data_IF_669071497447
#
_entry.id   IF_669071497447
#
_cell.length_a   1.000
_cell.length_b   1.000
_cell.length_c   1.000
_cell.angle_alpha   90.00
_cell.angle_beta   90.00
_cell.angle_gamma   90.00
#
_symmetry.space_group_name_H-M   'P 1'
#
loop_
_entity.id
_entity.type
_entity.pdbx_description
1 polymer ?
#
# COMPACT_ATOMS: atom_id res chain seq x y z
N UNK A 1 3.66 20.30 -6.82
CA UNK A 1 3.67 19.05 -6.96
C UNK A 1 3.09 18.42 -8.47
N UNK A 2 4.18 17.63 -9.22
CA UNK A 2 3.63 17.24 -10.67
C UNK A 2 2.35 16.91 -10.78
N UNK A 3 1.36 16.96 -11.54
CA UNK A 3 0.19 16.14 -11.59
C UNK A 3 0.55 14.44 -12.06
N UNK A 4 -0.91 13.86 -11.63
CA UNK A 4 -0.49 12.46 -11.46
C UNK A 4 -0.64 12.19 -13.65
N UNK A 5 0.64 11.49 -13.62
CA UNK A 5 0.59 10.85 -15.49
C UNK A 5 -0.27 9.59 -15.16
N UNK A 6 -1.60 9.52 -15.93
CA UNK A 6 -2.63 8.59 -16.62
C UNK A 6 -2.04 8.58 -17.83
N UNK A 7 -1.14 8.64 -18.61
CA UNK A 7 -0.68 8.15 -19.73
C UNK A 7 -0.85 6.66 -19.73
N UNK A 8 -1.20 6.11 -21.46
CA UNK A 8 -1.51 4.62 -21.48
C UNK A 8 -0.44 4.27 -21.01
N UNK A 9 0.97 4.33 -21.52
CA UNK A 9 2.06 3.50 -20.99
C UNK A 9 2.05 3.56 -19.51
N UNK A 10 1.95 4.43 -18.55
CA UNK A 10 2.17 4.42 -17.08
C UNK A 10 1.16 3.67 -16.53
N UNK A 11 0.00 3.99 -17.33
CA UNK A 11 -1.19 2.93 -16.82
C UNK A 11 -1.63 1.59 -16.93
N UNK A 12 -0.55 1.50 -17.84
CA UNK A 12 -0.58 0.07 -18.43
C UNK A 12 1.31 -0.64 -17.25
N UNK A 13 1.87 0.19 -17.03
CA UNK A 13 2.88 -0.18 -16.07
C UNK A 13 2.25 -0.30 -14.71
N UNK A 14 1.15 0.02 -14.22
CA UNK A 14 0.51 0.76 -12.89
C UNK A 14 1.91 1.60 -12.32
N UNK A 15 1.96 2.49 -13.20
CA UNK A 15 3.26 3.51 -12.57
C UNK A 15 2.73 4.88 -11.66
N UNK A 16 1.70 4.84 -12.05
CA UNK A 16 0.76 5.86 -11.58
C UNK A 16 0.37 5.89 -10.25
N UNK A 17 0.32 5.02 -9.68
CA UNK A 17 0.08 4.57 -8.06
C UNK A 17 1.33 5.65 -7.52
N UNK A 18 2.30 5.52 -8.08
CA UNK A 18 3.69 6.18 -7.62
C UNK A 18 3.55 7.58 -7.21
N UNK A 19 3.25 8.29 -7.73
CA UNK A 19 2.29 9.97 -8.24
C UNK A 19 1.45 10.06 -7.24
N UNK A 20 0.66 8.82 -7.39
CA UNK A 20 -0.88 9.14 -6.62
C UNK A 20 -0.44 9.18 -4.93
N UNK A 21 0.49 7.99 -4.55
CA UNK A 21 0.32 7.29 -3.01
C UNK A 21 0.61 8.57 -2.31
N UNK A 22 1.61 9.22 -2.82
CA UNK A 22 2.14 10.34 -1.44
C UNK A 22 1.26 11.19 -1.39
N UNK A 23 0.35 11.81 -2.11
CA UNK A 23 -0.65 12.79 -2.16
C UNK A 23 -1.35 12.61 -0.94
N UNK A 24 -1.74 11.38 -0.67
CA UNK A 24 -2.81 11.14 1.06
C UNK A 24 -2.08 11.48 2.24
N UNK A 25 -1.13 11.74 2.32
CA UNK A 25 -0.30 11.85 3.57
C UNK A 25 0.06 13.40 3.55
N UNK A 26 -0.46 14.00 4.83
CA UNK A 26 -0.31 15.57 5.70
C UNK A 26 0.56 15.59 6.71
N UNK A 27 0.85 14.36 7.08
CA UNK A 27 1.91 14.01 8.35
C UNK A 27 2.98 13.50 7.91
N UNK A 28 2.85 12.16 7.37
CA UNK A 28 4.02 11.52 7.15
C UNK A 28 4.77 11.96 5.80
N UNK A 29 5.60 12.08 5.78
CA UNK A 29 6.77 12.38 4.54
C UNK A 29 6.85 11.00 3.69
N UNK A 30 6.47 10.87 2.43
CA UNK A 30 6.69 9.40 1.40
C UNK A 30 7.89 10.28 0.50
N UNK A 31 8.87 9.13 0.69
CA UNK A 31 9.94 9.83 -0.33
C UNK A 31 10.12 8.39 -1.19
N UNK A 32 10.92 8.77 -2.41
CA UNK A 32 11.30 7.34 -3.28
C UNK A 32 11.70 6.46 -2.86
N UNK A 33 12.13 5.14 -2.75
CA UNK A 33 12.78 4.32 -2.33
C UNK A 33 13.75 3.91 -3.30
N UNK A 34 15.07 4.00 -2.83
CA UNK A 34 16.49 3.43 -3.70
C UNK A 34 16.44 2.72 -4.84
N UNK A 35 16.09 2.46 -6.01
CA UNK A 35 16.04 0.89 -6.48
C UNK A 35 17.08 -0.27 -6.90
N UNK A 36 17.32 -1.62 -6.55
CA UNK A 36 17.32 -2.56 -7.41
C UNK A 36 16.90 -3.89 -6.68
N UNK A 37 16.52 -4.00 -5.37
CA UNK A 37 15.48 -4.68 -4.88
C UNK A 37 14.53 -4.28 -3.53
N UNK A 38 14.72 -3.01 -3.32
CA UNK A 38 14.19 -2.48 -2.49
C UNK A 38 11.94 -2.27 -2.25
N UNK A 39 11.31 -1.68 -0.87
CA UNK A 39 10.15 -1.60 -1.04
C UNK A 39 10.33 0.04 -2.69
N UNK A 40 8.88 0.39 -2.47
CA UNK A 40 8.57 1.26 -3.46
C UNK A 40 8.95 2.73 -3.14
N UNK A 41 8.24 2.84 -1.84
CA UNK A 41 8.39 3.92 -0.96
C UNK A 41 9.12 4.03 0.36
N UNK A 42 9.47 5.36 0.70
CA UNK A 42 9.63 5.18 2.14
C UNK A 42 8.91 6.17 3.16
N UNK A 43 8.65 5.96 4.23
CA UNK A 43 7.75 6.63 4.82
C UNK A 43 8.60 7.10 5.80
N UNK A 44 8.62 8.51 6.00
CA UNK A 44 9.47 9.40 7.50
C UNK A 44 8.23 10.21 8.17
N UNK A 45 8.96 10.25 9.31
CA UNK A 45 7.59 11.05 10.46
C UNK A 45 8.96 11.44 11.10
N UNK A 46 9.18 13.06 11.14
CA UNK A 46 9.74 13.80 11.69
C UNK A 46 10.86 13.60 11.35
N UNK A 47 11.76 13.25 9.70
CA UNK A 47 12.72 13.04 9.26
C UNK A 47 13.44 11.91 9.57
N UNK A 48 12.71 11.03 10.49
CA UNK A 48 13.25 9.50 10.64
C UNK A 48 12.34 8.78 9.57
N UNK A 49 12.90 7.96 9.36
CA UNK A 49 12.60 6.41 8.30
C UNK A 49 11.78 5.38 9.16
N UNK A 50 10.52 5.22 9.32
CA UNK A 50 9.41 4.84 10.46
C UNK A 50 8.94 3.81 9.71
N UNK A 51 8.45 3.31 8.37
CA UNK A 51 8.20 2.60 7.28
C UNK A 51 8.56 2.43 6.20
N UNK A 52 7.96 1.32 5.20
CA UNK A 52 8.85 0.76 3.86
C UNK A 52 6.31 1.00 3.34
N UNK A 53 6.66 1.65 2.06
CA UNK A 53 5.52 1.27 1.13
C UNK A 53 5.89 0.41 -0.03
N UNK A 54 4.92 -0.76 0.00
CA UNK A 54 5.24 -1.64 -1.82
C UNK A 54 3.67 -1.50 -2.42
N UNK A 55 3.68 -0.90 -3.56
CA UNK A 55 2.70 -0.18 -3.94
C UNK A 55 2.34 -1.56 -4.97
N UNK A 56 0.69 -1.46 -5.53
CA UNK A 56 0.45 -2.28 -6.77
C UNK A 56 -0.88 -1.80 -7.29
N UNK A 57 -0.77 -2.01 -8.62
CA UNK A 57 -2.87 -1.52 -9.01
C UNK A 57 -3.18 -2.97 -9.23
N UNK A 58 -4.22 -3.44 -9.10
CA UNK A 58 -5.17 -4.47 -9.02
C UNK A 58 -5.96 -3.49 -10.06
N UNK A 59 -5.70 -4.36 -11.78
CA UNK A 59 -6.18 -3.91 -12.92
C UNK A 59 -7.19 -4.44 -12.94
N UNK A 60 -8.36 -5.36 -12.40
CA UNK A 60 -9.11 -6.40 -12.62
C UNK A 60 -10.00 -5.95 -12.12
N UNK A 61 -9.59 -4.66 -11.09
CA UNK A 61 -10.54 -3.70 -9.74
C UNK A 61 -10.58 -2.46 -10.46
N UNK A 62 -12.05 -2.10 -11.24
CA UNK A 62 -12.43 -1.30 -12.14
C UNK A 62 -13.24 -0.26 -11.73
N UNK A 63 -13.64 0.06 -9.99
CA UNK A 63 -14.69 0.41 -9.74
C UNK A 63 -14.31 0.92 -7.96
N UNK A 64 -14.82 2.13 -7.71
CA UNK A 64 -14.46 2.42 -6.51
C UNK A 64 -15.02 1.26 -5.92
N UNK A 65 -16.15 0.35 -5.86
CA UNK A 65 -16.52 -0.43 -4.83
C UNK A 65 -15.64 -1.83 -4.63
N UNK A 66 -15.34 -2.75 -4.15
CA UNK A 66 -14.62 -3.94 -3.91
C UNK A 66 -15.75 -4.78 -4.36
N UNK A 67 -15.53 -5.44 -5.01
CA UNK A 67 -16.44 -6.56 -5.34
C UNK A 67 -16.95 -7.22 -4.53
N UNK A 68 -18.03 -7.05 -4.21
CA UNK A 68 -18.58 -8.40 -2.87
C UNK A 68 -18.37 -10.17 -3.36
N UNK A 69 -18.22 -10.37 -4.41
CA UNK A 69 -17.47 -11.75 -4.21
C UNK A 69 -16.55 -12.02 -4.15
N UNK A 70 -15.03 -10.71 -4.11
CA UNK A 70 -14.19 -11.11 -3.58
C UNK A 70 -13.91 -10.78 -1.90
N UNK A 71 -13.72 -12.55 -1.34
CA UNK A 71 -13.99 -11.87 0.03
C UNK A 71 -12.20 -12.19 0.47
N UNK A 72 -11.35 -12.15 -0.58
CA UNK A 72 -9.97 -11.76 -0.22
C UNK A 72 -9.52 -11.00 -1.37
N UNK A 73 -8.02 -10.27 -0.59
CA UNK A 73 -7.20 -9.68 -1.68
C UNK A 73 -6.11 -10.53 -1.68
N UNK A 74 -5.11 -10.26 -2.60
CA UNK A 74 -4.51 -11.48 -3.45
C UNK A 74 -3.03 -10.97 -2.80
N UNK A 75 -2.08 -11.20 -2.53
CA UNK A 75 -0.41 -11.13 -2.99
C UNK A 75 0.29 -11.92 -3.30
N UNK A 76 1.28 -11.83 -4.16
CA UNK A 76 1.84 -13.01 -4.49
C UNK A 76 3.31 -13.18 -3.39
N UNK A 77 3.74 -14.77 -3.15
CA UNK A 77 4.17 -14.94 -2.18
C UNK A 77 4.99 -14.79 -2.12
N UNK A 78 6.49 -14.19 -3.19
CA UNK A 78 7.55 -13.46 -3.19
C UNK A 78 7.80 -11.89 -2.63
N UNK A 79 6.22 -11.53 -2.02
CA UNK A 79 6.28 -10.50 -1.16
C UNK A 79 6.12 -10.44 -0.03
N UNK A 80 6.43 -11.92 0.51
CA UNK A 80 6.64 -12.11 1.97
C UNK A 80 7.73 -11.70 2.15
N UNK A 81 8.96 -11.42 1.79
CA UNK A 81 9.89 -10.70 2.19
C UNK A 81 10.30 -9.27 2.34
N UNK A 82 8.90 -8.75 2.24
CA UNK A 82 8.59 -7.40 3.11
C UNK A 82 8.22 -7.38 4.42
N UNK A 83 8.15 -8.89 5.01
CA UNK A 83 7.56 -9.09 6.69
C UNK A 83 8.46 -9.26 7.39
N UNK A 84 10.02 -9.00 6.55
CA UNK A 84 11.21 -9.03 7.33
C UNK A 84 11.83 -7.89 7.14
N UNK A 85 11.33 -6.85 7.31
CA UNK A 85 12.29 -5.34 6.90
C UNK A 85 12.82 -4.91 8.06
N UNK A 86 13.62 -4.12 8.01
CA UNK A 86 14.11 -3.67 9.25
C UNK A 86 12.89 -2.41 9.70
N UNK A 87 12.31 -1.81 9.44
CA UNK A 87 11.00 -1.19 9.48
C UNK A 87 10.01 -1.74 9.26
N UNK A 88 8.82 -1.83 9.55
CA UNK A 88 7.30 -2.10 9.47
C UNK A 88 6.76 -1.96 7.67
N UNK A 89 6.86 -2.86 6.90
CA UNK A 89 6.37 -2.86 5.83
C UNK A 89 5.09 -2.85 5.23
N UNK A 90 3.69 -2.03 4.53
CA UNK A 90 3.07 -1.76 4.55
C UNK A 90 2.80 -2.18 2.79
N UNK A 91 1.70 -3.00 2.72
CA UNK A 91 1.50 -3.48 1.23
C UNK A 91 0.04 -2.35 0.77
N UNK A 92 0.27 -1.64 -0.72
CA UNK A 92 -0.62 -0.65 -0.71
C UNK A 92 -1.40 -1.25 -2.53
N UNK A 93 -2.37 -1.38 -2.27
CA UNK A 93 -2.89 -1.61 -3.48
C UNK A 93 -4.17 -0.60 -4.34
N UNK A 94 -3.87 0.13 -5.46
CA UNK A 94 -4.87 0.94 -5.86
C UNK A 94 -6.18 -0.22 -7.18
N UNK A 95 -7.12 0.36 -6.88
CA UNK A 95 -7.63 0.02 -8.35
C UNK A 95 -7.12 0.36 -9.71
N UNK A 96 -7.84 0.17 -10.80
CA UNK A 96 -7.06 0.50 -12.29
C UNK A 96 -7.08 2.07 -12.62
N UNK A 97 -7.83 2.64 -11.94
CA UNK A 97 -8.27 4.45 -12.16
C UNK A 97 -7.46 4.87 -11.03
N UNK A 98 -6.72 4.32 -10.10
CA UNK A 98 -6.43 5.45 -8.79
C UNK A 98 -7.76 5.76 -8.19
N UNK A 99 -8.81 5.38 -8.12
CA UNK A 99 -10.16 6.01 -7.52
C UNK A 99 -9.96 5.75 -6.00
N UNK A 100 -9.52 4.54 -5.84
CA UNK A 100 -9.63 3.78 -4.48
C UNK A 100 -8.62 2.99 -4.32
N UNK A 101 -8.35 2.38 -3.15
CA UNK A 101 -7.35 1.50 -2.60
C UNK A 101 -7.57 0.75 -1.33
N UNK A 102 -6.27 0.00 -0.76
CA UNK A 102 -6.44 -0.81 0.25
C UNK A 102 -5.34 -0.95 1.03
N UNK A 103 -4.88 -1.10 2.08
CA UNK A 103 -3.75 -0.74 3.03
C UNK A 103 -4.07 -1.90 3.96
N UNK A 104 -2.55 -2.97 4.31
CA UNK A 104 -2.20 -3.62 5.29
C UNK A 104 -0.84 -3.85 5.52
N UNK A 105 -0.67 -4.41 6.63
CA UNK A 105 0.79 -4.46 6.63
C UNK A 105 1.44 -6.42 6.51
N UNK A 106 2.46 -5.91 6.30
CA UNK A 106 2.97 -7.49 5.47
C UNK A 106 3.06 -8.02 6.85
N UNK A 107 2.90 -8.47 7.54
CA UNK A 107 3.36 -8.75 8.56
C UNK A 107 1.71 -9.84 8.78
N UNK A 108 0.80 -8.89 8.73
CA UNK A 108 -0.92 -9.72 8.42
C UNK A 108 -1.26 -10.26 7.37
N UNK A 109 -0.31 -9.42 5.43
CA UNK A 109 -0.31 -10.30 4.69
C UNK A 109 0.38 -11.72 4.94
N UNK A 110 1.63 -11.54 5.29
CA UNK A 110 2.48 -13.67 5.47
C UNK A 110 1.32 -13.92 6.16
N UNK A 111 0.94 -13.54 7.16
CA UNK A 111 -0.16 -14.26 8.30
C UNK A 111 -0.90 -15.26 7.92
N UNK A 112 -1.65 -14.78 6.52
CA UNK A 112 -2.69 -15.18 6.16
C UNK A 112 -2.36 -16.28 5.30
N UNK A 113 -3.39 -17.34 5.02
CA UNK A 113 -3.30 -18.47 4.11
C UNK A 113 -2.94 -17.91 2.86
N UNK A 114 -1.61 -18.94 1.93
CA UNK A 114 -0.99 -18.81 0.92
C UNK A 114 -1.70 -20.19 -0.09
N UNK A 115 -2.80 -20.34 -0.31
CA UNK A 115 -2.87 -21.53 -0.95
C UNK A 115 -2.13 -21.43 -2.56
N UNK A 116 -1.89 -22.68 -3.31
CA UNK A 116 -1.45 -23.06 -4.51
C UNK A 116 -3.06 -22.41 -5.39
N UNK A 117 -2.44 -21.60 -6.60
CA UNK A 117 -3.43 -21.62 -7.23
C UNK A 117 -3.63 -21.66 -8.51
N UNK A 118 -4.53 -21.68 -9.73
CA UNK A 118 -4.42 -22.22 -11.16
C UNK A 118 -4.27 -20.41 -11.55
N UNK A 119 -3.10 -20.28 -12.44
CA UNK A 119 -3.40 -19.10 -12.95
C UNK A 119 -3.17 -19.19 -14.55
N UNK A 120 -3.21 -18.33 -15.41
CA UNK A 120 -2.98 -18.44 -16.67
C UNK A 120 -1.20 -18.61 -17.09
N UNK A 121 -0.52 -18.72 -16.05
CA UNK A 121 1.21 -18.87 -16.22
C UNK A 121 1.53 -20.10 -15.60
N UNK A 122 0.60 -20.78 -15.27
CA UNK A 122 0.51 -22.02 -14.45
C UNK A 122 0.34 -22.08 -12.77
N UNK A 123 0.87 -22.86 -12.13
CA UNK A 123 0.43 -22.32 -10.88
C UNK A 123 1.14 -21.24 -10.01
N UNK A 124 0.70 -20.83 -8.92
CA UNK A 124 1.26 -19.57 -8.26
C UNK A 124 1.04 -19.85 -6.72
N UNK A 125 1.55 -19.25 -5.86
CA UNK A 125 1.44 -19.27 -4.21
C UNK A 125 0.76 -17.42 -3.91
N UNK A 126 -0.42 -17.46 -3.22
CA UNK A 126 -0.84 -15.92 -3.57
C UNK A 126 -1.56 -16.29 -1.90
N UNK A 127 -0.81 -15.25 -1.08
CA UNK A 127 -1.82 -14.83 0.37
C UNK A 127 -2.82 -14.26 0.08
N UNK A 128 -4.17 -15.23 0.51
CA UNK A 128 -5.15 -14.44 0.49
C UNK A 128 -5.60 -13.60 1.91
N UNK A 129 -5.10 -12.24 1.60
CA UNK A 129 -5.77 -11.86 3.06
C UNK A 129 -7.41 -11.56 2.79
N UNK A 130 -7.90 -11.61 4.21
CA UNK A 130 -9.21 -11.41 4.16
C UNK A 130 -9.60 -10.04 4.39
N UNK A 131 -11.00 -9.50 3.74
CA UNK A 131 -11.48 -8.23 3.53
C UNK A 131 -11.09 -7.20 4.76
N UNK A 132 -11.60 -8.36 5.81
CA UNK A 132 -11.86 -7.24 7.23
C UNK A 132 -10.49 -7.19 7.67
N UNK A 133 -9.25 -7.77 7.15
CA UNK A 133 -7.92 -7.38 7.67
C UNK A 133 -7.13 -6.43 6.87
N UNK A 134 -7.78 -5.55 6.13
CA UNK A 134 -7.95 -4.62 5.36
C UNK A 134 -8.52 -3.45 5.64
N UNK A 135 -7.77 -2.19 5.71
CA UNK A 135 -8.33 -0.97 5.29
C UNK A 135 -8.48 -0.33 3.83
N UNK A 136 -9.73 -0.07 3.64
CA UNK A 136 -10.18 0.50 2.36
C UNK A 136 -9.92 2.20 2.44
N UNK A 137 -9.85 2.59 1.20
CA UNK A 137 -9.87 4.60 1.07
C UNK A 137 -8.72 4.81 1.00
N UNK A 138 -7.89 5.44 0.30
CA UNK A 138 -6.65 5.93 0.68
C UNK A 138 -6.59 7.06 1.45
N UNK A 139 -7.81 7.84 1.46
CA UNK A 139 -7.65 9.10 3.00
C UNK A 139 -7.67 8.28 4.25
N UNK A 140 -7.59 6.61 4.37
CA UNK A 140 -7.58 6.00 6.03
C UNK A 140 -6.03 5.66 5.59
N UNK A 141 -5.33 5.83 4.36
CA UNK A 141 -3.70 4.94 4.76
C UNK A 141 -3.51 5.57 5.90
N UNK A 142 -2.82 6.90 5.73
CA UNK A 142 -1.88 7.85 6.79
C UNK A 142 -2.30 7.76 8.18
N UNK A 143 -3.65 7.76 8.48
CA UNK A 143 -4.28 7.01 10.17
C UNK A 143 -3.72 5.65 10.05
N UNK A 144 -4.34 4.85 9.41
CA UNK A 144 -3.82 3.21 9.90
C UNK A 144 -2.14 3.15 10.17
N UNK A 145 -1.38 3.89 9.36
CA UNK A 145 0.20 3.87 9.15
C UNK A 145 0.40 4.67 10.71
N UNK A 146 -0.15 5.66 11.41
CA UNK A 146 -0.02 6.29 12.44
C UNK A 146 -0.29 5.46 13.86
N UNK A 147 -1.63 4.99 13.57
CA UNK A 147 -2.10 4.07 14.61
C UNK A 147 -1.60 2.73 14.91
N UNK A 148 -0.71 2.00 13.91
CA UNK A 148 -0.44 0.77 13.93
C UNK A 148 1.24 0.77 14.20
N UNK A 149 2.02 2.51 14.37
CA UNK A 149 3.28 2.39 14.93
C UNK A 149 3.40 3.63 15.75
N UNK A 150 2.09 3.48 16.55
CA UNK A 150 1.48 4.09 17.58
C UNK A 150 2.14 5.56 17.79
N UNK A 151 2.30 6.78 16.44
CA UNK A 151 2.42 7.69 16.39
C UNK A 151 1.23 8.66 16.37
N UNK A 152 1.66 9.73 17.07
CA UNK A 152 0.97 10.45 17.32
C UNK A 152 0.81 11.58 16.27
N UNK A 153 -0.44 12.49 16.16
CA UNK A 153 -0.35 13.79 15.32
C UNK A 153 0.19 14.75 15.95
N UNK A 154 1.06 15.44 15.52
CA UNK A 154 1.77 16.98 16.50
C UNK A 154 0.46 17.98 16.18
N UNK A 155 0.30 17.89 17.85
CA UNK A 155 -0.84 18.92 18.13
C UNK A 155 0.38 20.24 17.71
N UNK A 156 0.16 20.96 16.42
CA UNK A 156 -0.08 21.86 16.48
C UNK A 156 -0.08 22.87 17.47
N UNK A 157 0.73 24.07 18.34
CA UNK A 157 0.44 24.64 19.27
C UNK A 157 -0.53 24.90 20.50
N UNK A 158 -0.23 24.71 21.38
CA UNK A 158 -0.50 25.40 22.27
C UNK A 158 -0.27 26.70 22.76
N UNK A 159 -0.58 27.36 22.04
CA UNK A 159 0.02 28.84 22.10
C UNK A 159 0.14 29.31 23.70
N UNK A 160 1.44 29.42 24.33
CA UNK A 160 1.75 29.84 25.52
C UNK A 160 1.20 31.28 25.77
N UNK A 161 0.66 31.70 26.35
CA UNK A 161 0.01 32.70 26.71
C UNK A 161 0.66 33.46 27.78
#
# INVERSE_FOLDING_TARGET
MPPVDFSKENHDAAQFVKDLFPKFFKILEVREGYKRKGADKHIYYKGRLVAYAELEAKLVWKTVEWNKDWHHVQFAERKGRFAETDVPTFMIMFNKDGSNGLIVDAKTMVSSPCPRVWTRRGAEHFYQVPIEKVVFGPENFEKFILDKLHLKPSNSTESAK
#
